data_IF_777064678940
#
_entry.id   IF_777064678940
#
_cell.length_a   1.000
_cell.length_b   1.000
_cell.length_c   1.000
_cell.angle_alpha   90.00
_cell.angle_beta   90.00
_cell.angle_gamma   90.00
#
_symmetry.space_group_name_H-M   'P 1'
#
loop_
_entity.id
_entity.type
_entity.pdbx_description
1 polymer ?
#
# COMPACT_ATOMS: atom_id res chain seq x y z
N UNK A 1 -58.38 26.65 42.70
CA UNK A 1 -57.50 25.79 42.01
C UNK A 1 -55.94 25.93 41.74
N UNK A 2 -55.32 25.18 42.31
CA UNK A 2 -53.89 25.50 42.50
C UNK A 2 -53.08 25.15 41.00
N UNK A 3 -52.62 26.27 40.65
CA UNK A 3 -52.25 25.73 39.12
C UNK A 3 -50.46 25.49 39.58
N UNK A 4 -50.61 23.94 39.30
CA UNK A 4 -49.12 23.13 39.38
C UNK A 4 -48.02 24.47 38.78
N UNK A 5 -46.94 24.71 39.01
CA UNK A 5 -45.99 25.90 38.36
C UNK A 5 -44.65 24.29 38.19
N UNK A 6 -44.76 24.24 37.18
CA UNK A 6 -43.93 23.12 36.56
C UNK A 6 -42.77 24.12 36.74
N UNK A 7 -42.25 24.21 37.62
CA UNK A 7 -40.65 24.78 38.19
C UNK A 7 -39.76 24.75 36.70
N UNK A 8 -39.40 26.22 35.85
CA UNK A 8 -38.49 25.92 35.17
C UNK A 8 -36.94 25.05 35.42
N UNK A 9 -36.50 24.53 36.55
CA UNK A 9 -35.87 24.27 36.70
C UNK A 9 -35.61 22.72 36.78
N UNK A 10 -37.03 22.18 36.53
CA UNK A 10 -37.16 20.84 36.29
C UNK A 10 -37.13 20.44 34.78
N UNK A 11 -37.96 21.72 34.07
CA UNK A 11 -37.37 21.26 32.65
C UNK A 11 -36.24 21.24 32.01
N UNK A 12 -35.53 22.28 32.62
CA UNK A 12 -33.87 22.51 32.66
C UNK A 12 -33.11 21.23 32.42
N UNK A 13 -33.26 20.50 33.97
CA UNK A 13 -32.47 19.66 34.53
C UNK A 13 -33.22 17.88 33.67
N UNK A 14 -34.38 18.40 33.30
CA UNK A 14 -34.42 16.90 32.00
C UNK A 14 -34.21 17.48 30.90
N UNK A 15 -34.15 18.62 30.30
CA UNK A 15 -33.69 18.57 28.86
C UNK A 15 -31.91 18.23 29.03
N UNK A 16 -31.32 18.46 29.84
CA UNK A 16 -29.78 18.29 29.91
C UNK A 16 -29.71 16.61 30.48
N UNK A 17 -30.52 15.80 31.70
CA UNK A 17 -30.38 14.62 31.27
C UNK A 17 -30.47 13.91 29.74
N UNK A 18 -31.44 14.22 29.21
CA UNK A 18 -31.50 13.58 28.04
C UNK A 18 -30.49 14.04 27.03
N UNK A 19 -29.98 14.89 26.47
CA UNK A 19 -28.70 15.58 26.12
C UNK A 19 -27.71 14.41 26.50
N UNK A 20 -27.28 14.59 28.06
CA UNK A 20 -26.61 13.54 28.69
C UNK A 20 -26.59 12.19 27.93
N UNK A 21 -27.84 11.45 28.15
CA UNK A 21 -28.22 9.85 27.79
C UNK A 21 -27.94 10.04 26.22
N UNK A 22 -28.55 10.78 25.35
CA UNK A 22 -28.11 11.22 23.84
C UNK A 22 -26.43 11.25 23.44
N UNK A 23 -25.67 11.94 24.34
CA UNK A 23 -24.49 11.78 24.41
C UNK A 23 -23.78 10.59 24.98
N UNK A 24 -24.00 9.73 25.50
CA UNK A 24 -23.81 8.43 26.21
C UNK A 24 -23.82 7.18 25.54
N UNK A 25 -25.39 7.29 24.68
CA UNK A 25 -25.88 6.27 23.52
C UNK A 25 -25.00 6.72 22.31
N UNK A 26 -24.51 7.90 21.89
CA UNK A 26 -23.66 7.96 20.61
C UNK A 26 -22.33 7.17 20.80
N UNK A 27 -21.69 7.42 22.36
CA UNK A 27 -20.53 7.73 22.52
C UNK A 27 -20.20 6.00 22.63
N UNK A 28 -21.32 5.73 23.40
CA UNK A 28 -21.42 3.89 23.25
C UNK A 28 -21.21 3.60 22.35
N UNK A 29 -22.49 3.81 20.94
CA UNK A 29 -22.16 3.33 19.87
C UNK A 29 -21.03 3.59 18.71
N UNK A 30 -20.27 4.56 19.27
CA UNK A 30 -19.42 4.91 18.51
C UNK A 30 -18.19 4.08 19.02
N UNK A 31 -17.86 4.08 20.45
CA UNK A 31 -16.68 3.32 21.07
C UNK A 31 -17.38 1.46 20.88
N UNK A 32 -17.68 1.25 20.66
CA UNK A 32 -18.41 -0.20 20.68
C UNK A 32 -18.41 -0.36 19.24
N UNK A 33 -18.55 0.51 18.09
CA UNK A 33 -17.91 0.53 17.02
C UNK A 33 -16.46 0.39 16.29
N UNK A 34 -15.95 1.36 17.25
CA UNK A 34 -14.66 1.60 17.17
C UNK A 34 -13.78 0.25 18.37
N UNK A 35 -14.57 -0.27 19.03
CA UNK A 35 -14.18 -1.53 19.49
C UNK A 35 -13.84 -2.36 18.95
N UNK A 36 -15.49 -3.15 18.51
CA UNK A 36 -15.77 -3.72 17.57
C UNK A 36 -14.82 -3.40 15.81
N UNK A 37 -14.24 -2.43 15.76
CA UNK A 37 -13.45 -2.39 14.29
C UNK A 37 -11.53 -2.85 15.38
N UNK A 38 -11.25 -2.12 16.13
CA UNK A 38 -10.34 -1.92 16.45
C UNK A 38 -9.74 -3.54 17.92
N UNK A 39 -10.62 -4.33 18.24
CA UNK A 39 -10.64 -5.18 19.38
C UNK A 39 -10.92 -6.46 18.23
N UNK A 40 -11.26 -6.50 17.03
CA UNK A 40 -11.87 -7.58 16.30
C UNK A 40 -10.18 -7.90 15.33
N UNK A 41 -9.06 -7.48 15.63
CA UNK A 41 -7.31 -8.38 15.76
C UNK A 41 -8.02 -9.65 16.60
N UNK A 42 -7.57 -11.52 15.80
CA UNK A 42 -7.40 -12.05 16.71
C UNK A 42 -6.28 -12.09 17.28
N UNK A 43 -6.36 -12.03 18.47
CA UNK A 43 -5.65 -11.93 20.02
C UNK A 43 -4.84 -12.83 19.80
N UNK A 44 -4.92 -14.32 19.30
CA UNK A 44 -4.68 -15.46 19.10
C UNK A 44 -3.42 -15.32 18.12
N UNK A 45 -2.27 -16.14 18.29
CA UNK A 45 -1.16 -16.80 17.26
C UNK A 45 0.26 -15.50 16.87
N UNK A 46 1.17 -15.74 17.27
CA UNK A 46 2.25 -15.56 16.43
C UNK A 46 1.91 -16.23 15.06
N UNK A 47 1.28 -15.87 14.52
CA UNK A 47 1.18 -16.28 12.70
C UNK A 47 2.23 -16.31 12.28
N UNK A 48 2.75 -17.33 11.43
CA UNK A 48 3.55 -17.74 10.63
C UNK A 48 4.13 -15.96 9.51
N UNK A 49 3.52 -15.08 9.05
CA UNK A 49 3.12 -14.32 8.58
C UNK A 49 4.16 -13.12 9.12
N UNK A 50 3.64 -12.93 10.37
CA UNK A 50 4.45 -11.84 11.57
C UNK A 50 6.10 -12.40 11.69
N UNK A 51 6.24 -13.28 11.55
CA UNK A 51 7.79 -13.92 11.67
C UNK A 51 8.33 -13.77 10.60
N UNK A 52 8.01 -14.04 8.97
CA UNK A 52 7.87 -14.10 8.20
C UNK A 52 8.44 -12.12 7.80
N UNK A 53 7.59 -11.42 8.59
CA UNK A 53 7.72 -9.95 8.06
C UNK A 53 8.45 -9.65 9.31
N UNK A 54 9.34 -9.92 10.21
CA UNK A 54 10.28 -9.35 11.20
C UNK A 54 11.25 -9.84 10.54
N UNK A 55 11.51 -11.20 9.87
CA UNK A 55 12.71 -11.68 9.34
C UNK A 55 13.29 -10.64 8.38
N UNK A 56 11.91 -10.46 7.44
CA UNK A 56 12.53 -9.32 6.54
C UNK A 56 12.96 -7.93 6.70
N UNK A 57 12.16 -7.65 7.81
CA UNK A 57 12.41 -6.38 8.42
C UNK A 57 13.77 -6.27 9.10
N UNK A 58 14.43 -7.38 9.86
CA UNK A 58 15.73 -8.05 10.42
C UNK A 58 16.71 -7.54 8.80
N UNK A 59 16.50 -8.21 7.86
CA UNK A 59 17.08 -7.83 6.80
C UNK A 59 17.22 -6.84 6.13
N UNK A 60 16.07 -5.71 6.17
CA UNK A 60 15.94 -4.37 5.80
C UNK A 60 16.31 -3.75 6.52
N UNK A 61 16.55 -3.47 7.86
CA UNK A 61 17.49 -3.07 8.93
C UNK A 61 19.29 -3.53 8.65
N UNK A 62 19.49 -4.79 8.17
CA UNK A 62 20.97 -5.02 7.67
C UNK A 62 21.38 -4.36 6.62
N UNK A 63 20.02 -3.65 5.53
CA UNK A 63 20.42 -3.26 4.35
C UNK A 63 20.82 -1.74 4.35
N UNK A 64 20.82 -1.19 5.37
CA UNK A 64 20.75 0.47 5.52
C UNK A 64 20.13 0.78 4.64
N UNK A 65 18.89 0.55 3.89
CA UNK A 65 18.08 1.02 3.12
C UNK A 65 17.17 1.82 3.60
N UNK A 66 16.46 2.77 4.27
CA UNK A 66 15.75 3.93 4.50
C UNK A 66 14.39 3.82 4.11
N UNK A 67 14.31 3.37 1.92
CA UNK A 67 13.33 2.94 1.29
C UNK A 67 12.21 1.95 2.04
N UNK A 68 13.26 0.60 1.99
CA UNK A 68 13.00 -0.40 2.23
C UNK A 68 12.54 -0.36 3.89
N UNK A 69 13.21 0.11 4.51
CA UNK A 69 12.87 0.07 6.24
C UNK A 69 11.50 0.85 6.61
N UNK A 70 11.18 1.69 5.93
CA UNK A 70 9.77 3.00 5.76
C UNK A 70 8.66 1.94 5.59
N UNK A 71 9.04 1.54 4.02
CA UNK A 71 8.43 0.17 3.60
C UNK A 71 7.46 -0.36 4.35
N UNK A 72 8.49 -1.26 5.45
CA UNK A 72 8.56 -2.79 6.31
C UNK A 72 7.81 -1.57 7.34
N UNK A 73 8.36 -1.01 8.15
CA UNK A 73 7.49 -0.10 9.14
C UNK A 73 6.32 -0.18 9.01
N UNK A 74 5.98 0.82 7.48
CA UNK A 74 4.38 1.00 7.29
C UNK A 74 3.93 -0.05 7.43
N UNK A 75 3.75 -1.24 6.61
CA UNK A 75 3.52 -2.45 6.94
C UNK A 75 3.11 -3.21 7.82
N UNK A 76 4.03 -3.31 8.88
CA UNK A 76 4.13 -3.62 10.70
C UNK A 76 2.82 -2.98 11.09
N UNK A 77 2.68 -1.38 10.88
CA UNK A 77 1.80 -0.55 11.47
C UNK A 77 0.36 -1.19 10.77
N UNK A 78 0.28 -1.20 9.72
CA UNK A 78 -0.95 -1.72 9.09
C UNK A 78 -1.27 -2.91 10.07
N UNK A 79 -0.54 -3.72 9.70
CA UNK A 79 -1.18 -4.88 10.37
C UNK A 79 -1.17 -5.52 11.74
N UNK A 80 -0.69 -4.50 12.68
CA UNK A 80 -1.24 -4.65 13.99
C UNK A 80 -2.10 -3.49 14.23
N UNK A 81 -3.04 -2.72 13.31
CA UNK A 81 -4.08 -1.75 13.40
C UNK A 81 -4.87 -3.17 12.87
N UNK A 82 -6.28 -2.61 12.68
CA UNK A 82 -7.69 -3.36 12.09
C UNK A 82 -7.72 -2.95 10.72
N UNK A 83 -6.62 -2.33 10.34
CA UNK A 83 -6.59 -2.15 8.97
C UNK A 83 -6.03 -3.04 8.33
N UNK A 84 -6.63 -4.23 8.59
CA UNK A 84 -5.88 -5.73 7.94
C UNK A 84 -7.04 -5.81 6.84
N UNK A 85 -8.46 -4.88 6.94
CA UNK A 85 -9.62 -5.43 5.92
C UNK A 85 -9.23 -4.32 4.78
N UNK A 86 -8.34 -3.29 5.31
CA UNK A 86 -7.75 -2.56 3.66
C UNK A 86 -6.88 -3.29 2.78
N UNK A 87 -6.01 -4.41 3.21
CA UNK A 87 -5.37 -5.16 2.13
C UNK A 87 -5.59 -5.24 1.08
N UNK A 88 -6.88 -5.94 0.86
CA UNK A 88 -7.34 -6.03 -0.54
C UNK A 88 -7.19 -5.21 -1.57
N UNK A 89 -7.45 -3.84 -0.87
CA UNK A 89 -7.79 -2.42 -1.75
C UNK A 89 -6.29 -2.16 -1.90
N UNK A 90 -5.53 -1.79 -0.84
CA UNK A 90 -3.79 -1.75 -1.04
C UNK A 90 -3.59 -2.72 -1.66
N UNK A 91 -3.27 -3.51 -1.97
CA UNK A 91 -2.39 -4.85 -3.00
C UNK A 91 -3.36 -4.35 -4.92
N UNK A 92 -4.71 -4.02 -4.97
CA UNK A 92 -5.24 -3.70 -5.74
C UNK A 92 -5.04 -2.20 -6.10
N UNK A 93 -5.28 -1.38 -5.42
CA UNK A 93 -5.02 0.09 -5.89
C UNK A 93 -3.84 0.61 -5.63
N UNK A 94 -3.06 -0.29 -4.82
CA UNK A 94 -1.25 0.27 -4.66
C UNK A 94 -1.00 -0.09 -5.57
N UNK A 95 -0.76 -1.27 -6.51
CA UNK A 95 0.07 -1.19 -7.59
C UNK A 95 -0.02 0.07 -9.00
N UNK A 96 -1.38 -0.02 -9.06
CA UNK A 96 -2.12 1.24 -9.62
C UNK A 96 -1.91 2.48 -9.37
N UNK A 97 -1.80 3.08 -8.41
CA UNK A 97 -1.73 4.28 -7.76
C UNK A 97 0.03 4.49 -7.76
N UNK A 98 0.87 3.08 -7.29
CA UNK A 98 2.03 3.93 -7.77
C UNK A 98 2.69 3.87 -8.78
N UNK A 99 2.28 2.47 -10.19
CA UNK A 99 2.42 3.40 -11.10
C UNK A 99 2.24 4.64 -11.67
N UNK A 100 1.41 4.80 -11.41
CA UNK A 100 0.88 6.65 -11.92
C UNK A 100 2.00 7.59 -11.53
N UNK A 101 1.96 7.27 -9.55
CA UNK A 101 2.84 8.22 -9.07
C UNK A 101 4.70 8.03 -10.38
N UNK A 102 4.78 6.69 -10.53
CA UNK A 102 6.12 6.77 -10.91
C UNK A 102 5.88 7.95 -12.14
N UNK A 103 5.05 7.07 -13.19
CA UNK A 103 4.59 7.70 -14.34
C UNK A 103 4.88 9.07 -14.55
N UNK A 104 4.53 9.80 -13.38
CA UNK A 104 4.29 11.45 -13.34
C UNK A 104 5.91 11.72 -13.21
N UNK A 105 6.40 10.90 -12.43
CA UNK A 105 7.66 11.62 -12.00
C UNK A 105 8.69 11.15 -13.19
N UNK A 106 8.76 10.34 -13.98
CA UNK A 106 9.53 10.20 -15.56
C UNK A 106 9.40 11.41 -15.99
N UNK A 107 7.46 11.70 -16.54
CA UNK A 107 7.64 12.63 -17.09
C UNK A 107 7.90 13.96 -16.80
N UNK A 108 8.18 14.20 -15.20
CA UNK A 108 8.45 15.65 -14.71
C UNK A 108 9.29 16.02 -15.31
N UNK A 109 10.29 15.57 -15.78
CA UNK A 109 11.39 16.35 -16.41
C UNK A 109 10.98 17.02 -17.76
N UNK A 110 10.29 16.20 -18.09
CA UNK A 110 9.59 16.71 -19.97
C UNK A 110 8.85 18.19 -19.55
N UNK A 111 8.27 17.82 -18.61
CA UNK A 111 7.05 18.54 -18.12
C UNK A 111 7.49 20.33 -17.77
N UNK A 112 8.76 19.95 -16.95
CA UNK A 112 9.78 20.75 -16.25
C UNK A 112 10.61 21.83 -17.75
N UNK A 113 10.64 21.87 -18.27
CA UNK A 113 11.19 21.97 -19.88
C UNK A 113 13.08 21.52 -19.69
N UNK A 114 12.99 20.61 -18.73
CA UNK A 114 14.74 20.57 -18.20
C UNK A 114 15.22 19.27 -19.52
N UNK A 115 14.37 18.87 -20.65
CA UNK A 115 14.71 17.84 -21.22
C UNK A 115 14.47 18.59 -22.45
N UNK A 116 15.26 19.50 -23.51
CA UNK A 116 14.63 19.98 -25.00
C UNK A 116 14.32 18.73 -25.46
N UNK A 117 13.04 19.85 -26.33
CA UNK A 117 12.48 18.63 -27.95
C UNK A 117 13.85 18.24 -28.46
N UNK A 118 14.61 19.12 -28.84
CA UNK A 118 16.27 18.74 -30.11
C UNK A 118 16.56 17.47 -29.31
N UNK A 119 17.10 17.01 -28.01
CA UNK A 119 17.54 16.11 -27.88
C UNK A 119 16.83 14.91 -27.89
N UNK A 120 15.34 14.67 -27.80
CA UNK A 120 14.17 13.51 -28.10
C UNK A 120 14.36 13.59 -29.18
N UNK A 121 14.17 14.39 -30.44
CA UNK A 121 14.67 13.89 -31.68
C UNK A 121 16.27 13.75 -31.97
N UNK A 122 16.66 13.88 -32.11
CA UNK A 122 18.53 13.44 -31.51
C UNK A 122 18.94 11.84 -31.19
N UNK A 123 17.93 11.84 -29.64
CA UNK A 123 17.99 9.79 -29.76
C UNK A 123 17.69 9.39 -30.66
N UNK A 124 16.27 9.72 -31.34
CA UNK A 124 15.65 8.75 -32.62
C UNK A 124 16.83 8.24 -33.40
N UNK A 125 17.99 9.13 -33.49
CA UNK A 125 19.14 9.04 -34.40
C UNK A 125 20.09 8.16 -34.04
N UNK A 126 20.49 8.15 -32.56
CA UNK A 126 21.51 7.70 -31.76
C UNK A 126 21.27 5.99 -31.21
N UNK A 127 22.37 5.39 -32.25
CA UNK A 127 21.86 3.84 -31.78
C UNK A 127 21.45 3.44 -30.34
N UNK A 128 22.37 4.44 -29.39
CA UNK A 128 22.14 3.84 -27.82
C UNK A 128 20.93 4.13 -27.68
N UNK A 129 20.35 5.33 -27.80
CA UNK A 129 18.66 5.36 -27.88
C UNK A 129 17.96 4.75 -28.38
N UNK A 130 17.87 4.19 -29.94
CA UNK A 130 16.84 3.18 -30.48
C UNK A 130 17.33 2.13 -29.59
N UNK A 131 17.94 1.70 -29.29
CA UNK A 131 18.27 0.10 -27.98
C UNK A 131 17.48 0.46 -26.69
N UNK A 132 17.74 1.64 -26.34
CA UNK A 132 17.09 2.12 -25.07
C UNK A 132 14.99 2.01 -25.37
N UNK A 133 14.98 2.27 -26.45
CA UNK A 133 13.33 2.41 -26.51
C UNK A 133 12.99 0.93 -26.93
N UNK A 134 13.96 0.34 -27.35
CA UNK A 134 13.15 -1.19 -28.11
C UNK A 134 13.07 -1.98 -26.51
N UNK A 135 14.17 -1.70 -25.56
CA UNK A 135 14.26 -2.20 -24.35
C UNK A 135 12.87 -1.96 -22.92
N UNK A 136 12.97 -0.31 -23.60
CA UNK A 136 11.30 0.16 -22.87
C UNK A 136 10.60 -0.17 -23.58
N UNK A 137 9.75 -0.71 -24.60
CA UNK A 137 8.78 -1.28 -25.40
C UNK A 137 8.72 -2.64 -24.69
N UNK A 138 10.09 -3.62 -24.72
CA UNK A 138 9.97 -4.47 -24.03
C UNK A 138 9.36 -5.14 -22.77
N UNK A 139 10.36 -3.30 -21.91
CA UNK A 139 10.06 -4.33 -20.33
C UNK A 139 8.73 -3.31 -20.09
N UNK A 140 7.99 -2.65 -20.81
CA UNK A 140 6.33 -2.24 -20.96
C UNK A 140 5.68 -3.52 -20.85
N UNK A 141 6.05 -4.56 -21.56
CA UNK A 141 5.18 -6.15 -22.35
C UNK A 141 5.13 -6.85 -20.91
N UNK A 142 6.62 -6.89 -20.87
CA UNK A 142 6.72 -7.82 -19.77
C UNK A 142 6.19 -7.24 -18.27
N UNK A 143 6.14 -6.02 -17.94
CA UNK A 143 5.28 -5.63 -16.93
C UNK A 143 3.38 -5.82 -17.33
N UNK A 144 3.02 -5.36 -18.21
CA UNK A 144 1.68 -5.80 -18.41
C UNK A 144 1.22 -7.69 -18.37
N UNK A 145 2.48 -8.50 -18.61
CA UNK A 145 2.06 -9.45 -18.54
C UNK A 145 2.83 -10.16 -16.96
N UNK A 146 3.07 -9.55 -16.53
CA UNK A 146 3.47 -9.16 -14.73
C UNK A 146 2.20 -9.04 -14.02
N UNK A 147 1.47 -8.16 -14.67
CA UNK A 147 0.51 -7.82 -13.86
C UNK A 147 -0.60 -8.60 -13.53
N UNK A 148 -0.93 -8.97 -15.07
CA UNK A 148 -1.81 -11.06 -14.82
C UNK A 148 -1.46 -11.61 -14.41
N UNK A 149 -0.29 -12.17 -14.42
CA UNK A 149 0.77 -13.48 -13.03
C UNK A 149 0.55 -13.32 -11.90
N UNK A 150 0.48 -12.03 -11.17
CA UNK A 150 0.14 -11.66 -10.08
C UNK A 150 -1.21 -11.64 -9.68
N UNK A 151 -2.29 -11.77 -10.38
CA UNK A 151 -3.97 -11.91 -10.06
C UNK A 151 -4.31 -13.38 -10.65
N UNK A 152 -3.64 -14.09 -11.20
CA UNK A 152 -3.36 -15.73 -11.41
C UNK A 152 -3.18 -16.84 -10.60
N UNK A 153 -1.88 -16.04 -10.20
CA UNK A 153 -0.59 -17.07 -9.26
C UNK A 153 0.05 -16.52 -8.51
N UNK A 154 -0.76 -15.78 -7.10
CA UNK A 154 -0.58 -15.52 -5.87
C UNK A 154 0.69 -16.33 -5.14
N UNK A 155 0.94 -17.41 -5.27
CA UNK A 155 2.28 -18.34 -4.83
C UNK A 155 3.22 -17.84 -5.43
N UNK A 156 3.36 -17.83 -6.70
CA UNK A 156 4.59 -17.01 -7.27
C UNK A 156 4.73 -15.84 -6.82
N UNK A 157 4.16 -14.89 -6.53
CA UNK A 157 4.25 -13.09 -6.30
C UNK A 157 4.94 -13.23 -4.64
N UNK A 158 4.31 -14.48 -4.01
CA UNK A 158 4.97 -14.49 -2.66
C UNK A 158 6.49 -14.60 -2.50
N UNK A 159 6.87 -15.89 -3.33
CA UNK A 159 8.25 -16.12 -3.61
C UNK A 159 8.90 -15.06 -4.41
N UNK A 160 8.74 -14.14 -5.55
CA UNK A 160 8.82 -12.91 -5.84
C UNK A 160 9.08 -12.02 -4.80
N UNK A 161 7.94 -11.78 -3.78
CA UNK A 161 8.53 -10.96 -2.73
C UNK A 161 9.73 -11.23 -1.95
N UNK A 162 9.81 -12.34 -1.50
CA UNK A 162 10.85 -12.84 -0.55
C UNK A 162 12.37 -12.68 -1.44
N UNK A 163 12.22 -13.00 -2.96
CA UNK A 163 13.63 -12.60 -3.38
C UNK A 163 13.82 -11.35 -3.75
N UNK A 164 13.26 -10.38 -3.57
CA UNK A 164 13.35 -9.34 -4.39
C UNK A 164 13.95 -8.29 -2.99
N UNK A 165 13.04 -8.77 -1.93
CA UNK A 165 13.69 -7.99 -0.82
C UNK A 165 14.90 -8.68 -0.67
N UNK A 166 15.52 -10.05 -0.64
CA UNK A 166 16.56 -10.35 -0.11
C UNK A 166 17.49 -9.86 -1.28
N UNK A 167 17.13 -9.58 -2.22
CA UNK A 167 17.86 -8.99 -3.64
C UNK A 167 18.11 -7.42 -2.92
N UNK A 168 17.50 -6.77 -2.77
CA UNK A 168 17.45 -5.42 -2.13
C UNK A 168 18.25 -5.21 -1.24
N UNK A 169 18.10 -6.21 0.02
CA UNK A 169 19.05 -6.54 0.67
C UNK A 169 20.58 -6.66 0.96
N UNK A 170 21.19 -7.95 0.24
CA UNK A 170 21.98 -8.41 -0.06
C UNK A 170 22.69 -7.16 -0.79
N UNK A 171 22.37 -6.69 -1.94
CA UNK A 171 22.47 -5.90 -3.21
C UNK A 171 22.67 -4.46 -2.66
N UNK A 172 21.87 -3.81 -1.62
CA UNK A 172 21.64 -2.80 -1.29
C UNK A 172 21.17 -1.91 -2.86
N UNK A 173 20.19 -2.73 -3.29
CA UNK A 173 19.58 -2.25 -4.39
C UNK A 173 17.94 -1.35 -4.29
N UNK A 174 17.54 -1.08 -5.39
CA UNK A 174 16.00 -0.21 -5.06
C UNK A 174 14.99 -1.52 -4.86
N UNK A 175 13.81 -1.35 -4.97
CA UNK A 175 12.71 -2.42 -4.24
C UNK A 175 11.70 -1.46 -5.35
N UNK A 176 12.24 -2.39 -6.84
CA UNK A 176 11.18 -2.16 -7.95
C UNK A 176 9.76 -2.91 -7.89
N UNK A 177 9.62 -3.80 -6.74
CA UNK A 177 8.61 -4.53 -6.49
C UNK A 177 8.48 -5.87 -7.90
N UNK A 178 7.27 -6.38 -7.44
CA UNK A 178 7.63 -8.30 -7.98
C UNK A 178 6.67 -7.89 -9.26
N UNK A 179 6.95 -6.96 -9.58
CA UNK A 179 6.20 -6.79 -11.30
C UNK A 179 6.93 -7.36 -12.13
N UNK A 180 8.31 -6.57 -12.35
CA UNK A 180 9.08 -6.75 -13.15
C UNK A 180 9.45 -8.25 -13.05
N UNK A 181 10.04 -8.42 -12.23
CA UNK A 181 10.17 -10.19 -12.12
C UNK A 181 9.18 -11.06 -12.47
N UNK A 182 7.61 -10.52 -11.82
CA UNK A 182 6.75 -11.45 -12.41
C UNK A 182 6.42 -11.62 -13.83
N UNK A 183 6.86 -10.24 -14.85
CA UNK A 183 6.69 -10.28 -16.05
C UNK A 183 7.70 -11.14 -16.59
N UNK A 184 9.08 -11.11 -16.07
CA UNK A 184 9.97 -11.81 -16.52
C UNK A 184 9.65 -13.55 -16.34
N UNK A 185 9.77 -14.22 -15.06
CA UNK A 185 8.68 -14.95 -14.34
C UNK A 185 7.92 -15.78 -15.71
N UNK A 186 7.00 -14.73 -16.17
CA UNK A 186 5.66 -14.93 -17.23
C UNK A 186 5.97 -15.75 -18.77
N UNK A 187 7.41 -15.48 -18.75
CA UNK A 187 7.91 -16.09 -20.25
C UNK A 187 8.61 -17.19 -20.10
N UNK A 188 8.72 -17.84 -18.99
CA UNK A 188 9.36 -19.36 -18.60
C UNK A 188 8.05 -19.87 -18.07
N UNK A 189 7.00 -19.63 -17.49
CA UNK A 189 5.43 -20.25 -17.30
C UNK A 189 4.72 -19.74 -18.44
N UNK A 190 5.28 -20.32 -19.62
CA UNK A 190 4.12 -20.56 -20.45
C UNK A 190 2.67 -20.75 -20.16
N UNK A 191 1.72 -19.86 -20.85
CA UNK A 191 0.11 -20.37 -20.72
C UNK A 191 0.00 -21.77 -20.92
N UNK A 192 0.20 -22.61 -19.60
CA UNK A 192 -1.15 -23.97 -19.60
C UNK A 192 -2.31 -23.29 -18.86
#
# INVERSE_FOLDING_TARGET
MPRVKIDRADASNRESAIKNLFTYAIMRRVNGLFFFIFWQGPLHMLDTTLLILLGLAALGFISHNTTVAISILVLIIVRVTPLNAFFPWIEKQGLTIGIIILTIGVMAPIASGTLPPSTLLHSFVNWKSLLAIAVGVFVSWLGGRGVALMGSQPQLVAGLLVGTVLGVALFRGVPVGPLIAAGIISLFIGKS
#
